data_IF_544232832832
#
_entry.id   IF_544232832832
#
_cell.length_a   1.000
_cell.length_b   1.000
_cell.length_c   1.000
_cell.angle_alpha   90.00
_cell.angle_beta   90.00
_cell.angle_gamma   90.00
#
_symmetry.space_group_name_H-M   'P 1'
#
loop_
_entity.id
_entity.type
_entity.pdbx_description
1 polymer ?
#
# COMPACT_ATOMS: atom_id res chain seq x y z
N UNK A 1 14.21 -3.38 -6.53
CA UNK A 1 14.13 -3.05 -5.52
C UNK A 1 13.82 -3.29 -4.52
N UNK A 2 14.46 -3.06 -3.42
CA UNK A 2 13.74 -3.36 -2.21
C UNK A 2 13.04 -2.07 -1.66
N UNK A 3 11.82 -2.00 -0.62
CA UNK A 3 11.05 -0.82 -0.54
C UNK A 3 10.57 -1.34 0.59
N UNK A 4 11.02 -0.30 1.85
CA UNK A 4 10.39 -0.66 3.23
C UNK A 4 8.68 0.67 3.33
N UNK A 5 7.72 -0.21 2.84
CA UNK A 5 6.45 0.76 3.55
C UNK A 5 6.14 0.51 4.42
N UNK A 6 5.48 2.21 4.98
CA UNK A 6 5.35 1.73 6.67
C UNK A 6 3.80 3.19 6.49
N UNK A 7 3.19 2.33 6.99
CA UNK A 7 2.08 3.40 7.42
C UNK A 7 1.60 3.44 9.02
N UNK A 8 2.03 4.44 9.65
CA UNK A 8 1.70 4.79 11.03
C UNK A 8 0.68 5.49 11.41
N UNK A 9 -0.57 5.22 12.49
CA UNK A 9 -1.62 5.70 12.95
C UNK A 9 -2.62 6.21 12.30
N UNK A 10 -2.98 4.62 11.42
CA UNK A 10 -4.24 4.07 10.78
C UNK A 10 -5.41 3.80 11.96
N UNK A 11 -6.25 4.83 12.20
CA UNK A 11 -7.21 4.44 12.92
C UNK A 11 -8.05 3.38 12.60
N UNK A 12 -8.74 2.22 13.89
CA UNK A 12 -9.71 1.54 13.38
C UNK A 12 -10.90 2.07 13.48
N UNK A 13 -12.03 1.50 13.25
CA UNK A 13 -13.20 2.01 13.46
C UNK A 13 -13.38 1.98 14.97
N UNK A 14 -12.81 1.17 15.91
CA UNK A 14 -13.04 1.36 17.02
C UNK A 14 -11.88 2.31 17.82
N UNK A 15 -11.17 3.21 16.74
CA UNK A 15 -10.76 4.40 17.57
C UNK A 15 -9.02 3.99 17.71
N UNK A 16 -9.04 2.38 17.48
CA UNK A 16 -7.66 1.95 17.71
C UNK A 16 -6.20 2.25 16.92
N UNK A 17 -5.45 2.79 17.30
CA UNK A 17 -4.26 3.33 16.72
C UNK A 17 -3.19 1.93 16.22
N UNK A 18 -3.42 1.99 15.05
CA UNK A 18 -2.62 0.27 14.13
C UNK A 18 -1.28 1.31 13.48
N UNK A 19 0.13 0.53 13.72
CA UNK A 19 1.23 1.01 13.02
C UNK A 19 1.62 -0.27 11.91
N UNK A 20 1.71 -0.35 10.94
CA UNK A 20 2.16 -1.16 9.79
C UNK A 20 3.30 -1.05 9.18
N UNK A 21 4.37 -1.87 9.34
CA UNK A 21 5.57 -2.33 8.65
C UNK A 21 5.71 -3.45 7.06
N UNK A 22 5.68 -3.05 5.77
CA UNK A 22 5.62 -4.17 5.67
C UNK A 22 7.57 -3.92 4.73
N UNK A 23 7.72 -4.88 3.86
CA UNK A 23 8.93 -5.26 2.93
C UNK A 23 8.60 -5.20 1.41
N UNK A 24 8.57 -4.96 0.62
CA UNK A 24 8.17 -5.02 -0.81
C UNK A 24 9.26 -4.96 -1.98
N UNK A 25 9.81 -5.80 -2.15
CA UNK A 25 10.59 -6.00 -3.75
C UNK A 25 9.13 -5.89 -4.90
N UNK A 26 9.83 -4.89 -5.43
CA UNK A 26 9.47 -4.49 -6.89
C UNK A 26 10.70 -4.49 -8.34
N UNK A 27 10.35 -4.39 -9.31
CA UNK A 27 10.72 -5.14 -10.55
C UNK A 27 9.93 -4.49 -11.66
N UNK A 28 10.73 -3.95 -12.75
CA UNK A 28 9.80 -3.48 -13.76
C UNK A 28 9.57 -4.42 -14.51
N UNK A 29 8.41 -4.73 -15.05
CA UNK A 29 8.49 -5.68 -16.06
C UNK A 29 9.36 -5.64 -17.36
N UNK A 30 9.06 -6.36 -17.92
CA UNK A 30 10.05 -6.28 -19.07
C UNK A 30 9.05 -7.10 -20.70
N UNK A 31 7.85 -6.27 -20.67
CA UNK A 31 7.21 -6.94 -21.68
C UNK A 31 6.83 -5.24 -22.25
N UNK A 32 6.81 -4.82 -23.71
CA UNK A 32 6.96 -4.07 -24.25
C UNK A 32 6.00 -2.75 -24.17
N UNK A 33 4.84 -3.29 -24.19
CA UNK A 33 4.13 -2.33 -23.54
C UNK A 33 4.13 -1.47 -22.44
N UNK A 34 4.44 -2.62 -21.12
CA UNK A 34 4.55 -2.14 -20.01
C UNK A 34 6.04 -0.98 -20.15
N UNK A 35 7.40 -1.85 -20.65
CA UNK A 35 7.93 -0.77 -21.04
C UNK A 35 8.07 0.60 -21.62
N UNK A 36 7.38 0.26 -22.29
CA UNK A 36 6.64 2.14 -22.78
C UNK A 36 6.66 3.12 -21.99
N UNK A 37 4.91 2.09 -20.99
CA UNK A 37 4.55 3.34 -19.71
C UNK A 37 5.84 3.49 -19.08
N UNK A 38 6.67 2.35 -18.28
CA UNK A 38 7.55 2.74 -17.42
C UNK A 38 8.73 3.72 -18.14
N UNK A 39 8.57 3.85 -19.19
CA UNK A 39 9.68 4.77 -19.85
C UNK A 39 8.91 6.32 -20.05
N UNK A 40 7.95 6.64 -19.98
CA UNK A 40 7.02 7.25 -19.86
C UNK A 40 7.29 8.33 -19.03
N UNK A 41 6.48 7.27 -17.38
CA UNK A 41 6.64 7.88 -16.77
C UNK A 41 8.11 7.85 -15.32
N UNK A 42 8.93 7.45 -15.69
CA UNK A 42 9.84 7.36 -15.14
C UNK A 42 11.19 8.09 -15.71
N UNK A 43 11.14 8.00 -17.08
CA UNK A 43 12.39 8.65 -17.92
C UNK A 43 12.97 10.38 -17.76
N UNK A 44 14.13 10.47 -17.24
CA UNK A 44 14.39 11.68 -16.95
C UNK A 44 14.36 12.21 -14.89
N UNK A 45 13.58 10.91 -14.29
CA UNK A 45 13.40 11.03 -12.81
C UNK A 45 14.79 10.68 -12.38
N UNK A 46 15.35 10.74 -11.60
CA UNK A 46 16.24 10.17 -10.56
C UNK A 46 15.52 8.91 -10.12
N UNK A 47 16.58 7.75 -9.57
CA UNK A 47 16.69 6.22 -9.16
C UNK A 47 15.61 6.57 -7.63
N UNK A 48 16.00 7.75 -6.48
CA UNK A 48 15.39 8.27 -5.83
C UNK A 48 13.75 8.50 -5.61
N UNK A 49 14.23 9.69 -6.65
CA UNK A 49 12.11 10.10 -7.12
C UNK A 49 11.53 8.81 -7.63
N UNK A 50 11.85 7.87 -8.44
CA UNK A 50 11.39 6.60 -9.03
C UNK A 50 10.63 5.64 -7.45
N UNK A 51 11.74 5.31 -6.80
CA UNK A 51 11.58 5.05 -5.61
C UNK A 51 10.51 5.57 -4.55
N UNK A 52 10.84 6.83 -4.27
CA UNK A 52 9.39 7.76 -3.58
C UNK A 52 8.14 7.49 -4.41
N UNK A 53 7.94 7.22 -5.72
CA UNK A 53 6.58 7.11 -6.57
C UNK A 53 6.57 6.33 -5.89
N UNK A 54 6.99 5.31 -6.18
CA UNK A 54 6.42 3.65 -6.08
C UNK A 54 6.34 3.37 -4.22
N UNK A 55 6.86 3.70 -3.64
CA UNK A 55 6.59 3.77 -2.02
C UNK A 55 5.15 4.29 -1.74
N UNK A 56 5.37 5.46 -2.16
CA UNK A 56 3.78 6.54 -2.07
C UNK A 56 2.72 5.57 -2.29
N UNK A 57 2.86 4.79 -3.81
CA UNK A 57 1.89 4.06 -3.97
C UNK A 57 1.43 3.01 -3.22
N UNK A 58 2.76 1.92 -2.37
CA UNK A 58 2.51 0.75 -1.81
C UNK A 58 1.75 1.43 -0.51
N UNK A 59 2.20 2.34 0.09
CA UNK A 59 1.77 2.92 1.04
C UNK A 59 0.21 3.26 1.23
N UNK A 60 -0.26 3.76 -0.18
CA UNK A 60 -1.83 4.44 -0.36
C UNK A 60 -2.58 2.53 -0.72
N UNK A 61 -2.14 2.07 -0.83
CA UNK A 61 -2.53 0.82 -1.51
C UNK A 61 -2.74 -0.24 0.16
N UNK A 62 -2.05 -0.44 0.58
CA UNK A 62 -1.84 -0.80 2.08
C UNK A 62 -2.80 0.01 3.04
N UNK A 63 -2.73 1.89 3.68
CA UNK A 63 -4.01 2.04 3.81
C UNK A 63 -5.50 2.12 3.16
N UNK A 64 -5.16 1.72 1.98
CA UNK A 64 -6.82 1.44 1.45
C UNK A 64 -7.38 0.00 1.85
N UNK A 65 -6.76 -1.23 1.88
CA UNK A 65 -6.42 -2.25 2.65
C UNK A 65 -7.21 -2.75 3.91
N UNK A 66 -6.11 -1.29 4.92
CA UNK A 66 -6.10 -1.10 5.92
C UNK A 66 -7.20 -0.84 6.61
N UNK A 67 -7.61 0.11 5.60
CA UNK A 67 -9.31 0.85 5.98
C UNK A 67 -10.96 -0.01 5.85
N UNK A 68 -10.41 -1.29 4.64
CA UNK A 68 -11.45 -2.36 4.33
C UNK A 68 -11.32 -3.55 5.60
N UNK A 69 -10.02 -4.02 6.13
CA UNK A 69 -9.84 -4.58 6.92
C UNK A 69 -10.42 -4.33 8.31
N UNK A 70 -10.57 -2.97 8.96
CA UNK A 70 -11.22 -2.96 9.94
C UNK A 70 -12.52 -2.66 10.17
N UNK A 71 -12.95 -2.39 8.80
CA UNK A 71 -14.43 -2.60 8.25
C UNK A 71 -15.05 -4.21 7.86
N UNK A 72 -14.52 -5.15 8.19
CA UNK A 72 -14.57 -6.11 8.03
C UNK A 72 -14.52 -7.17 9.34
N UNK A 73 -13.42 -6.45 10.56
CA UNK A 73 -13.83 -6.85 12.00
C UNK A 73 -15.30 -6.40 12.36
N UNK A 74 -16.54 -5.86 11.47
CA UNK A 74 -17.79 -5.62 12.02
C UNK A 74 -18.48 -5.72 11.58
N UNK A 75 -18.34 -6.97 10.62
CA UNK A 75 -19.60 -8.28 10.05
C UNK A 75 -20.04 -8.75 11.35
N UNK A 76 -21.46 -8.20 12.03
CA UNK A 76 -22.23 -8.95 12.79
C UNK A 76 -21.95 -10.32 12.42
N UNK A 77 -21.13 -11.33 13.49
CA UNK A 77 -21.57 -12.54 13.79
C UNK A 77 -23.26 -12.53 14.60
N UNK A 78 -23.60 -13.44 13.95
CA UNK A 78 -25.03 -13.53 13.94
C UNK A 78 -25.37 -13.98 15.46
N UNK A 79 -25.98 -13.51 16.44
CA UNK A 79 -26.30 -13.81 17.33
C UNK A 79 -26.14 -14.12 19.28
N UNK A 80 -26.65 -13.74 20.17
CA UNK A 80 -25.96 -13.60 20.97
C UNK A 80 -25.26 -12.40 22.18
N UNK A 81 -25.91 -12.08 22.82
CA UNK A 81 -26.71 -11.94 23.63
C UNK A 81 -27.31 -10.97 24.82
N UNK A 82 -28.54 -11.12 25.30
CA UNK A 82 -29.38 -10.48 26.20
C UNK A 82 -29.68 -9.25 26.16
#
# INVERSE_FOLDING_TARGET
>A
MTLNPMCEYVETAQGVPLTVTGVAQCKIMNEDELLTTACEQFLGKNVKEVKMTVLQTLEGHLRAILGKLVKICLAPSTGLEV
#
